data_IF_169088809376
#
_entry.id   IF_169088809376
#
_cell.length_a   1.000
_cell.length_b   1.000
_cell.length_c   1.000
_cell.angle_alpha   90.00
_cell.angle_beta   90.00
_cell.angle_gamma   90.00
#
_symmetry.space_group_name_H-M   'P 1'
#
loop_
_entity.id
_entity.type
_entity.pdbx_description
1 polymer ?
#
# COMPACT_ATOMS: atom_id res chain seq x y z
N UNK A 1 4.05 31.57 -12.22
CA UNK A 1 3.82 31.03 -11.13
C UNK A 1 3.24 29.32 -11.17
N UNK A 2 4.13 28.76 -10.25
CA UNK A 2 3.72 27.31 -10.30
C UNK A 2 2.75 27.42 -9.18
N UNK A 3 1.46 26.67 -9.32
CA UNK A 3 0.52 26.66 -8.53
C UNK A 3 0.85 25.95 -7.25
N UNK A 4 0.65 26.48 -6.32
CA UNK A 4 0.74 25.87 -4.83
C UNK A 4 0.25 24.48 -4.67
N UNK A 5 0.70 23.81 -4.14
CA UNK A 5 -0.01 22.50 -3.90
C UNK A 5 -1.12 23.01 -2.62
N UNK A 6 -2.40 22.21 -3.68
CA UNK A 6 -3.43 22.23 -2.75
C UNK A 6 -3.17 21.42 -1.68
N UNK A 7 -3.96 21.75 -0.34
CA UNK A 7 -4.07 20.92 0.38
C UNK A 7 -5.03 19.55 0.40
N UNK A 8 -4.72 18.65 1.00
CA UNK A 8 -5.55 17.15 0.44
C UNK A 8 -6.90 17.36 1.21
N UNK A 9 -7.86 17.25 0.45
CA UNK A 9 -9.03 17.33 1.34
C UNK A 9 -9.42 16.54 2.48
N UNK A 10 -9.74 17.34 2.95
CA UNK A 10 -10.17 17.04 4.76
C UNK A 10 -10.82 15.63 5.14
N UNK A 11 -10.87 14.62 4.18
CA UNK A 11 -11.79 13.28 4.18
C UNK A 11 -10.58 12.64 3.76
N UNK A 12 -9.27 12.78 3.14
CA UNK A 12 -7.93 12.32 2.96
C UNK A 12 -7.63 11.59 3.73
N UNK A 13 -7.47 9.97 3.14
CA UNK A 13 -6.12 8.90 4.29
C UNK A 13 -5.06 9.84 4.49
N UNK A 14 -4.77 9.83 6.08
CA UNK A 14 -3.93 10.04 6.22
C UNK A 14 -2.94 9.55 6.28
N UNK A 15 -2.89 8.34 6.54
CA UNK A 15 -2.27 7.02 6.08
C UNK A 15 -2.48 6.11 4.91
N UNK A 16 -1.51 5.85 3.69
CA UNK A 16 -1.59 4.82 2.76
C UNK A 16 -0.84 3.95 2.56
N UNK A 17 -1.03 2.78 3.34
CA UNK A 17 -0.08 1.49 3.39
C UNK A 17 -0.02 0.38 2.62
N UNK A 18 1.25 0.26 1.87
CA UNK A 18 1.40 -0.55 0.89
C UNK A 18 2.08 -1.93 1.48
N UNK A 19 1.77 -3.37 1.31
CA UNK A 19 2.02 -4.51 1.56
C UNK A 19 2.11 -5.82 0.70
N UNK A 20 3.34 -6.04 0.48
CA UNK A 20 2.80 -7.29 -0.72
C UNK A 20 2.45 -8.60 -0.72
N UNK A 21 2.18 -8.67 0.99
CA UNK A 21 1.25 -10.13 0.72
C UNK A 21 -0.19 -9.40 1.54
N UNK A 22 -1.00 -10.64 2.20
CA UNK A 22 -2.09 -10.35 3.51
C UNK A 22 -1.20 -10.48 4.73
N UNK A 23 -1.36 -9.62 5.39
CA UNK A 23 -0.75 -9.21 7.27
C UNK A 23 0.64 -8.38 6.95
N UNK A 24 1.40 -8.07 5.83
CA UNK A 24 2.39 -7.36 5.88
C UNK A 24 2.47 -6.35 6.84
N UNK A 25 1.38 -5.46 6.41
CA UNK A 25 0.94 -4.08 7.14
C UNK A 25 0.85 -4.08 8.61
N UNK A 26 0.03 -5.57 8.63
CA UNK A 26 -0.54 -5.34 10.01
C UNK A 26 0.79 -5.62 11.14
N UNK A 27 1.41 -6.82 10.44
CA UNK A 27 2.43 -7.16 11.44
C UNK A 27 4.21 -5.61 11.21
N UNK A 28 3.90 -4.98 10.00
CA UNK A 28 5.20 -4.09 10.12
C UNK A 28 4.34 -2.56 10.83
N UNK A 29 3.15 -2.31 10.20
CA UNK A 29 2.70 -1.16 11.22
C UNK A 29 1.54 -1.04 11.90
N UNK A 30 0.68 -2.42 12.40
CA UNK A 30 -0.40 -2.01 12.78
C UNK A 30 -0.41 -1.21 14.01
N UNK A 31 0.36 -1.85 14.97
CA UNK A 31 -0.12 -0.48 16.06
C UNK A 31 0.14 0.82 15.88
N UNK A 32 0.91 1.43 14.78
CA UNK A 32 0.99 2.92 14.23
C UNK A 32 -0.25 3.56 13.71
N UNK A 33 -0.95 2.46 12.73
CA UNK A 33 -2.38 2.25 12.43
C UNK A 33 -3.08 2.62 13.10
N UNK A 34 -3.12 1.29 14.69
CA UNK A 34 -4.63 1.86 15.33
C UNK A 34 -4.34 2.75 15.76
N UNK A 35 -3.28 3.49 16.38
CA UNK A 35 -3.24 4.19 17.33
C UNK A 35 -3.87 5.73 16.75
N UNK A 36 -3.41 6.11 15.15
CA UNK A 36 -3.83 6.93 14.20
C UNK A 36 -5.38 6.69 13.69
N UNK A 37 -5.51 5.71 13.80
CA UNK A 37 -7.36 5.31 13.61
C UNK A 37 -7.67 5.65 14.83
N UNK A 38 -7.67 5.24 15.77
CA UNK A 38 -8.53 5.83 17.28
C UNK A 38 -8.81 7.09 17.41
N UNK A 39 -7.30 7.57 17.34
CA UNK A 39 -7.00 9.28 16.95
C UNK A 39 -8.38 10.17 15.49
N UNK A 40 -8.90 9.19 14.93
CA UNK A 40 -9.79 9.97 13.77
C UNK A 40 -9.51 10.15 12.67
N UNK A 41 -7.88 9.31 12.53
CA UNK A 41 -7.40 9.53 10.69
C UNK A 41 -7.96 8.28 10.39
N UNK A 42 -7.99 8.95 9.05
CA UNK A 42 -8.37 7.69 8.27
C UNK A 42 -6.76 7.14 7.60
N UNK A 43 -7.06 5.59 7.22
CA UNK A 43 -6.15 4.90 6.93
C UNK A 43 -6.28 4.02 5.77
N UNK A 44 -5.86 3.58 4.57
CA UNK A 44 -5.98 2.86 3.62
C UNK A 44 -4.43 1.75 3.17
N UNK A 45 -4.85 0.74 2.93
CA UNK A 45 -4.21 -0.65 2.46
C UNK A 45 -4.36 -0.66 1.68
N UNK A 46 -2.94 -0.74 0.49
CA UNK A 46 -2.89 -1.73 -0.68
C UNK A 46 -2.41 -2.89 -0.24
N UNK A 47 -2.77 -3.99 -0.73
CA UNK A 47 -2.46 -5.28 -1.02
C UNK A 47 -2.01 -6.01 -2.02
N UNK A 48 -0.88 -6.23 -2.54
CA UNK A 48 -0.18 -6.38 -3.69
C UNK A 48 -0.84 -7.86 -4.28
N UNK A 49 -0.78 -8.96 -3.53
CA UNK A 49 -1.21 -10.20 -3.84
C UNK A 49 -2.57 -10.77 -3.22
N UNK A 50 -2.79 -12.18 -3.06
CA UNK A 50 -3.91 -12.71 -1.99
C UNK A 50 -2.94 -13.90 -1.44
N UNK A 51 -1.41 -13.60 -1.39
CA UNK A 51 -0.75 -14.77 -0.89
C UNK A 51 -0.92 -16.27 -1.68
N UNK A 52 -0.80 -16.44 -3.05
CA UNK A 52 -0.89 -17.43 -3.78
C UNK A 52 -0.11 -18.77 -3.48
N UNK A 53 0.76 -18.28 -3.26
CA UNK A 53 2.38 -19.17 -3.16
C UNK A 53 1.89 -19.62 -1.87
N UNK A 54 2.07 -19.08 -0.49
CA UNK A 54 2.12 -18.74 0.98
C UNK A 54 1.21 -20.79 1.02
N UNK A 55 2.29 -21.23 2.28
CA UNK A 55 2.05 -22.41 2.87
C UNK A 55 1.20 -22.72 3.48
N UNK A 56 0.40 -21.86 3.71
CA UNK A 56 -1.41 -22.13 4.78
C UNK A 56 -2.05 -20.82 4.44
N UNK A 57 -3.39 -21.87 4.31
CA UNK A 57 -4.09 -20.53 4.34
C UNK A 57 -4.80 -21.15 2.12
N UNK A 58 -5.93 -20.80 2.12
CA UNK A 58 -6.46 -20.16 0.31
C UNK A 58 -5.92 -18.80 0.21
N UNK A 59 -6.18 -18.58 -1.07
CA UNK A 59 -5.99 -16.85 -1.42
C UNK A 59 -7.36 -16.53 -0.74
N UNK A 60 -8.35 -17.06 -0.82
CA UNK A 60 -9.72 -17.13 -0.56
C UNK A 60 -9.94 -16.30 1.17
N UNK A 61 -9.54 -17.60 1.75
CA UNK A 61 -9.63 -17.23 3.11
C UNK A 61 -8.37 -16.14 3.87
N UNK A 62 -7.42 -15.86 3.43
CA UNK A 62 -6.12 -14.95 3.11
C UNK A 62 -6.82 -13.59 2.91
N UNK A 63 -7.83 -13.47 1.62
CA UNK A 63 -8.10 -12.57 1.36
C UNK A 63 -9.16 -11.82 2.25
N UNK A 64 -10.00 -12.86 3.21
CA UNK A 64 -11.32 -12.80 4.18
C UNK A 64 -10.27 -11.93 5.50
N UNK A 65 -9.12 -12.93 6.20
CA UNK A 65 -8.54 -11.83 7.06
C UNK A 65 -7.72 -10.83 6.72
N UNK A 66 -7.30 -10.78 5.72
CA UNK A 66 -6.55 -9.43 5.49
C UNK A 66 -7.56 -8.03 5.35
N UNK A 67 -9.20 -8.57 5.12
CA UNK A 67 -10.23 -7.48 5.09
C UNK A 67 -10.48 -7.49 6.83
N UNK A 68 -10.67 -8.65 7.35
CA UNK A 68 -11.25 -8.41 8.97
C UNK A 68 -10.44 -7.40 9.26
N UNK A 69 -8.71 -8.08 9.52
CA UNK A 69 -7.62 -6.98 9.69
C UNK A 69 -7.76 -5.67 9.73
N UNK A 70 -8.01 -5.29 7.92
CA UNK A 70 -8.26 -3.68 8.07
C UNK A 70 -9.44 -3.16 8.55
N UNK A 71 -10.27 -4.01 8.23
CA UNK A 71 -11.69 -3.64 9.92
C UNK A 71 -11.58 -3.42 11.05
N UNK A 72 -10.51 -4.06 11.61
CA UNK A 72 -10.41 -4.18 12.92
C UNK A 72 -9.41 -2.83 13.69
N UNK A 73 -8.43 -2.69 12.26
CA UNK A 73 -7.62 -1.55 12.42
C UNK A 73 -8.46 -0.08 12.20
N UNK A 74 -9.98 -0.07 11.31
CA UNK A 74 -10.16 0.79 11.23
C UNK A 74 -10.18 1.71 10.30
N UNK A 75 -9.29 0.46 8.77
CA UNK A 75 -8.97 0.87 7.42
C UNK A 75 -9.45 0.27 6.64
N UNK A 76 -9.86 0.85 5.43
CA UNK A 76 -10.88 0.19 3.90
C UNK A 76 -8.48 0.12 3.53
N UNK A 77 -9.16 -1.34 2.46
CA UNK A 77 -8.50 -1.87 1.64
C UNK A 77 -8.99 -2.25 0.44
N UNK A 78 -7.63 -2.15 -0.16
CA UNK A 78 -7.70 -2.68 -2.08
C UNK A 78 -6.47 -3.72 -2.17
N UNK A 79 -7.06 -4.55 -2.97
CA UNK A 79 -6.11 -5.31 -3.60
C UNK A 79 -5.72 -4.74 -5.13
N UNK A 80 -4.25 -5.07 -5.09
CA UNK A 80 -3.79 -4.88 -6.31
C UNK A 80 -2.82 -5.93 -7.00
N UNK A 81 -3.08 -6.48 -8.19
CA UNK A 81 -2.42 -7.89 -8.54
C UNK A 81 -1.31 -7.30 -9.75
N UNK A 82 -0.15 -7.73 -9.07
CA UNK A 82 0.71 -7.56 -9.62
C UNK A 82 1.79 -8.88 -10.44
N UNK A 83 0.94 -9.83 -10.91
CA UNK A 83 1.27 -10.83 -10.90
C UNK A 83 1.11 -12.16 -9.93
N UNK A 84 0.83 -11.95 -8.73
CA UNK A 84 0.96 -13.29 -7.78
C UNK A 84 1.72 -12.57 -7.12
N UNK A 85 1.91 -13.34 -5.81
CA UNK A 85 2.88 -13.97 -4.54
C UNK A 85 4.10 -14.45 -5.28
N UNK A 86 5.88 -13.85 -4.72
CA UNK A 86 6.51 -14.20 -5.19
C UNK A 86 7.16 -14.20 -6.66
N UNK A 87 5.79 -13.86 -7.57
CA UNK A 87 6.16 -13.17 -8.56
C UNK A 87 5.95 -12.19 -9.25
N UNK A 88 6.18 -10.70 -8.23
CA UNK A 88 6.09 -9.63 -8.21
C UNK A 88 7.54 -9.38 -9.04
N UNK A 89 7.40 -8.00 -10.16
CA UNK A 89 8.71 -7.54 -10.64
C UNK A 89 8.14 -6.17 -10.92
N UNK A 90 9.21 -5.51 -10.65
CA UNK A 90 9.85 -3.77 -10.79
C UNK A 90 9.16 -3.39 -12.39
N UNK A 91 7.99 -3.34 -12.73
CA UNK A 91 7.66 -3.06 -13.80
C UNK A 91 7.03 -1.46 -13.54
N UNK A 92 7.68 -0.54 -15.16
CA UNK A 92 6.48 0.82 -14.97
C UNK A 92 5.60 0.97 -14.91
N UNK A 93 4.87 -0.27 -15.90
CA UNK A 93 3.43 -0.16 -15.71
C UNK A 93 2.64 -0.24 -14.00
N UNK A 94 3.06 -1.22 -13.23
CA UNK A 94 3.10 -1.25 -11.74
C UNK A 94 3.41 0.12 -11.26
N UNK A 95 4.33 0.77 -11.15
CA UNK A 95 5.02 1.77 -11.05
C UNK A 95 3.59 2.96 -11.00
N UNK A 96 3.22 3.19 -12.38
CA UNK A 96 2.00 4.22 -12.53
C UNK A 96 0.58 3.80 -12.17
N UNK A 97 0.81 2.45 -11.71
CA UNK A 97 -0.85 2.17 -11.19
C UNK A 97 -0.69 2.76 -9.78
N UNK A 98 0.73 2.47 -8.70
CA UNK A 98 0.62 3.09 -7.63
C UNK A 98 0.81 4.28 -7.71
N UNK A 99 1.70 5.35 -8.42
CA UNK A 99 1.58 6.37 -8.68
C UNK A 99 -0.04 7.28 -8.66
N UNK A 100 -0.52 6.04 -9.94
CA UNK A 100 -2.41 6.51 -9.61
C UNK A 100 -3.07 6.48 -8.65
N UNK A 101 -3.10 5.56 -7.79
CA UNK A 101 -3.24 5.46 -6.38
C UNK A 101 -2.81 6.50 -5.47
N UNK A 102 -1.61 6.93 -5.58
CA UNK A 102 -1.31 8.04 -4.63
C UNK A 102 -1.67 9.43 -5.33
N UNK A 103 -2.07 9.57 -6.45
CA UNK A 103 -2.82 10.91 -6.87
C UNK A 103 -4.49 10.65 -6.38
N UNK A 104 -4.76 9.46 -6.84
CA UNK A 104 -6.01 9.49 -6.38
C UNK A 104 -6.53 9.54 -4.51
N UNK A 105 -5.79 8.56 -3.89
CA UNK A 105 -5.77 8.63 -2.25
C UNK A 105 -4.96 10.41 -1.74
N UNK A 106 -4.38 11.14 -2.33
CA UNK A 106 -3.20 12.29 -1.78
C UNK A 106 -3.35 12.32 -0.15
N UNK A 107 -2.21 11.06 0.22
CA UNK A 107 -2.14 10.60 1.48
C UNK A 107 -1.27 11.69 1.79
N UNK A 108 -1.13 11.95 3.05
CA UNK A 108 -0.15 12.67 4.03
C UNK A 108 1.40 12.04 3.94
N UNK A 109 0.96 10.77 4.84
CA UNK A 109 2.13 9.66 4.98
C UNK A 109 1.69 8.32 3.89
N UNK A 110 3.03 8.21 3.46
CA UNK A 110 2.85 6.59 2.73
C UNK A 110 3.72 5.82 3.21
N UNK A 111 3.35 4.70 3.83
CA UNK A 111 4.12 2.97 4.24
C UNK A 111 4.44 2.00 2.98
N UNK A 112 5.37 2.07 3.50
CA UNK A 112 5.87 0.70 2.29
C UNK A 112 6.43 -0.14 3.19
N UNK A 113 7.10 -1.84 1.82
CA UNK A 113 8.37 -2.22 2.27
C UNK A 113 9.65 -1.67 2.92
N UNK A 114 10.75 -2.33 3.37
CA UNK A 114 11.50 -1.86 3.25
C UNK A 114 12.41 -1.92 1.84
N UNK A 115 13.29 -1.24 1.41
CA UNK A 115 14.70 -1.45 0.15
C UNK A 115 15.34 -2.23 0.44
N UNK A 116 15.39 -2.70 1.70
CA UNK A 116 16.70 -3.62 2.00
C UNK A 116 16.39 -5.24 2.08
N UNK A 117 17.25 -5.68 1.79
CA UNK A 117 16.64 -7.66 1.49
C UNK A 117 16.82 -7.43 2.50
N UNK A 118 15.75 -8.36 2.90
CA UNK A 118 15.78 -9.00 4.24
C UNK A 118 14.95 -10.31 4.39
N UNK A 119 13.95 -10.41 4.10
CA UNK A 119 12.82 -11.29 4.34
C UNK A 119 12.17 -11.69 3.25
N UNK A 120 11.05 -11.20 2.55
CA UNK A 120 10.39 -11.98 0.76
C UNK A 120 11.00 -10.90 0.44
N UNK A 121 11.49 -11.15 -1.32
CA UNK A 121 11.85 -11.05 -2.36
C UNK A 121 11.10 -9.63 -2.72
N UNK A 122 9.52 -9.83 -2.84
CA UNK A 122 8.24 -9.38 -3.22
C UNK A 122 8.69 -8.07 -2.27
N UNK A 123 9.22 -7.86 -0.87
CA UNK A 123 8.91 -6.64 0.08
C UNK A 123 9.61 -5.73 -0.54
N UNK A 124 11.07 -6.16 -1.43
CA UNK A 124 11.66 -5.21 -1.75
C UNK A 124 11.19 -4.85 -2.89
N UNK A 125 10.49 -5.50 -3.75
CA UNK A 125 10.18 -4.85 -5.11
C UNK A 125 8.87 -4.11 -5.25
N UNK A 126 8.09 -4.35 -4.24
CA UNK A 126 6.75 -3.43 -3.38
C UNK A 126 7.63 -1.82 -3.22
N UNK A 127 8.56 -2.01 -2.31
CA UNK A 127 9.17 -0.50 -1.49
C UNK A 127 10.05 0.05 -2.76
N UNK A 128 10.32 -0.55 -3.09
CA UNK A 128 11.25 0.21 -4.69
C UNK A 128 9.64 0.99 -5.55
N UNK A 129 8.96 0.01 -6.03
CA UNK A 129 7.97 0.59 -6.62
C UNK A 129 7.39 1.57 -6.01
N UNK A 130 6.70 1.68 -4.98
CA UNK A 130 6.42 2.59 -4.18
C UNK A 130 7.38 3.89 -4.09
N UNK A 131 8.09 3.83 -3.29
CA UNK A 131 9.09 4.85 -3.74
C UNK A 131 9.38 5.51 -4.73
N UNK A 132 9.52 4.73 -6.11
CA UNK A 132 9.39 5.48 -7.55
C UNK A 132 8.27 6.28 -8.24
N UNK A 133 7.05 5.34 -7.41
CA UNK A 133 5.24 5.93 -7.95
C UNK A 133 5.38 7.40 -7.00
N UNK A 134 5.91 7.20 -5.55
CA UNK A 134 5.45 8.57 -4.71
C UNK A 134 6.17 9.52 -5.31
N UNK A 135 7.65 9.65 -6.38
CA UNK A 135 7.80 10.32 -7.15
C UNK A 135 7.29 10.70 -8.13
N UNK A 136 6.80 9.83 -9.21
CA UNK A 136 5.88 10.11 -10.19
C UNK A 136 4.94 10.43 -10.47
N UNK A 137 4.21 10.24 -9.03
CA UNK A 137 2.99 10.85 -8.55
C UNK A 137 2.94 12.53 -8.19
N UNK A 138 3.73 13.29 -8.39
CA UNK A 138 4.09 14.81 -8.30
C UNK A 138 4.61 15.54 -9.44
N UNK A 139 4.93 14.36 -10.32
CA UNK A 139 4.80 14.87 -12.43
C UNK A 139 3.57 15.45 -12.92
N UNK A 140 3.14 16.17 -13.16
CA UNK A 140 1.83 16.43 -13.91
C UNK A 140 1.78 15.98 -15.28
N UNK A 141 3.34 15.70 -16.03
CA UNK A 141 3.21 14.98 -17.31
C UNK A 141 3.32 13.30 -17.09
N UNK A 142 2.74 12.93 -16.01
CA UNK A 142 3.09 11.75 -16.15
C UNK A 142 2.01 11.06 -15.47
N UNK A 143 1.34 10.20 -16.83
CA UNK A 143 -0.44 9.86 -16.95
C UNK A 143 -0.54 8.40 -16.02
#
# INVERSE_FOLDING_TARGET
>A
MKPTPKSPPADSPLLLAFGAHPDDIEFGCGGVIARETQAGHAAHFIVCSRGEAGTHGTPAQRTAEAKKAAALLGATLEFVELGGDAHMEHRLAHVLAFAAIIRRVRPRIVLAPTIVENQHPDHVVVGRMVRDAARLARYGGVA
#
